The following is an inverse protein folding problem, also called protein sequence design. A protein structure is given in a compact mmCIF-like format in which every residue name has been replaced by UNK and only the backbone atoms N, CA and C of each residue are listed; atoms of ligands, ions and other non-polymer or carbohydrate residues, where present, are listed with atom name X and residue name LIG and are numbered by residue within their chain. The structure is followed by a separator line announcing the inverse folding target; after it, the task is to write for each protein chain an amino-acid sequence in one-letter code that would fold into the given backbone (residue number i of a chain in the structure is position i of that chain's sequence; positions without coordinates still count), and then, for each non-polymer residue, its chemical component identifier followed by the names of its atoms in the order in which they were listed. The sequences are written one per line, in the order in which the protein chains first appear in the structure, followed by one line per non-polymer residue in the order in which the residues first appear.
data_IF_125770930210
#
_entry.id   IF_125770930210
#
_cell.length_a   1.000
_cell.length_b   1.000
_cell.length_c   1.000
_cell.angle_alpha   90.00
_cell.angle_beta   90.00
_cell.angle_gamma   90.00
#
_symmetry.space_group_name_H-M   'P 1'
#
loop_
_entity.id
_entity.type
_entity.pdbx_description
1 polymer ?
#
# COMPACT_ATOMS: atom_id res chain seq x y z
N UNK A 1 31.97 -29.68 -7.02
CA UNK A 1 30.98 -29.07 -5.80
C UNK A 1 29.71 -29.85 -6.75
N UNK A 2 29.10 -31.06 -6.03
CA UNK A 2 27.86 -31.62 -6.66
C UNK A 2 26.94 -31.07 -6.62
N UNK A 3 26.10 -31.21 -7.25
CA UNK A 3 24.48 -30.49 -8.21
C UNK A 3 23.67 -30.84 -6.28
N UNK A 4 23.91 -31.57 -5.57
CA UNK A 4 23.39 -32.41 -4.72
C UNK A 4 23.69 -31.92 -2.92
N UNK A 5 24.49 -31.09 -3.27
CA UNK A 5 25.50 -30.14 -2.07
C UNK A 5 24.89 -29.05 -2.35
N UNK A 6 24.56 -28.31 -3.51
CA UNK A 6 24.45 -26.98 -3.70
C UNK A 6 22.74 -26.92 -3.36
N UNK A 7 21.81 -27.66 -3.98
CA UNK A 7 20.54 -28.43 -3.72
C UNK A 7 20.23 -28.06 -1.66
N UNK A 8 20.65 -28.86 -1.62
CA UNK A 8 20.36 -28.79 -0.08
C UNK A 8 21.07 -28.11 0.65
N UNK A 9 21.97 -26.87 0.08
CA UNK A 9 22.52 -25.74 0.81
C UNK A 9 21.54 -24.59 0.78
N UNK A 10 20.83 -24.74 -0.88
CA UNK A 10 19.88 -23.55 -1.43
C UNK A 10 18.45 -23.88 -0.47
N UNK A 11 18.14 -25.00 -0.06
CA UNK A 11 17.24 -25.43 0.77
C UNK A 11 17.25 -25.53 2.26
N UNK A 12 18.45 -25.22 2.45
CA UNK A 12 18.63 -25.25 4.48
C UNK A 12 18.93 -23.01 4.05
N UNK A 13 19.76 -22.54 3.14
CA UNK A 13 19.28 -21.21 2.91
C UNK A 13 17.71 -20.66 2.99
N UNK A 14 16.69 -21.20 1.93
CA UNK A 14 15.86 -21.08 1.87
C UNK A 14 15.14 -20.99 3.56
N UNK A 15 15.32 -21.90 4.10
CA UNK A 15 14.52 -22.22 5.14
C UNK A 15 14.67 -21.04 6.67
N UNK A 16 16.24 -21.25 6.32
CA UNK A 16 16.65 -20.22 7.24
C UNK A 16 16.28 -18.60 6.88
N UNK A 17 15.72 -18.08 5.94
CA UNK A 17 15.50 -17.10 5.36
C UNK A 17 13.88 -17.01 5.49
N UNK A 18 13.16 -18.00 5.05
CA UNK A 18 11.69 -17.93 5.65
C UNK A 18 11.80 -17.44 7.18
N UNK A 19 12.02 -18.33 7.94
CA UNK A 19 12.32 -17.86 9.59
C UNK A 19 13.04 -16.19 9.22
N UNK A 20 13.53 -15.88 9.11
CA UNK A 20 13.78 -14.28 8.88
C UNK A 20 12.78 -12.98 8.54
N UNK A 21 12.28 -13.57 7.08
CA UNK A 21 11.19 -12.83 6.72
C UNK A 21 9.57 -12.57 7.67
N UNK A 22 9.35 -14.09 7.66
CA UNK A 22 8.51 -14.16 8.76
C UNK A 22 8.61 -13.95 10.38
N UNK A 23 10.02 -13.34 10.43
CA UNK A 23 10.05 -12.84 11.76
C UNK A 23 10.18 -11.67 12.28
N UNK A 24 10.44 -10.68 11.30
CA UNK A 24 10.59 -9.51 11.04
C UNK A 24 9.64 -8.59 10.76
N UNK A 25 8.59 -9.64 9.60
CA UNK A 25 7.72 -8.63 8.76
C UNK A 25 6.42 -8.26 9.81
N UNK A 26 6.48 -8.71 10.57
CA UNK A 26 5.44 -8.38 11.84
C UNK A 26 5.76 -7.05 12.64
N UNK A 27 6.84 -6.79 12.89
CA UNK A 27 7.76 -5.74 13.13
C UNK A 27 7.74 -4.99 12.21
N UNK A 28 7.96 -4.71 10.70
CA UNK A 28 7.43 -4.01 9.98
C UNK A 28 6.48 -3.58 9.17
N UNK A 29 5.64 -4.55 9.97
CA UNK A 29 4.02 -3.84 9.64
C UNK A 29 3.76 -3.32 10.74
N UNK A 30 4.12 -3.50 11.83
CA UNK A 30 3.62 -2.51 13.06
C UNK A 30 4.21 -1.53 13.26
N UNK A 31 5.42 -1.41 12.75
CA UNK A 31 6.14 0.09 12.49
C UNK A 31 5.09 1.00 11.30
N UNK A 32 5.11 0.43 10.56
CA UNK A 32 4.11 1.00 9.43
C UNK A 32 2.97 1.28 9.71
N UNK A 33 2.33 0.53 10.23
CA UNK A 33 0.95 0.75 11.38
C UNK A 33 1.21 1.73 12.11
N UNK A 34 2.32 2.35 12.81
CA UNK A 34 2.21 3.13 13.96
C UNK A 34 2.67 4.46 13.26
N UNK A 35 3.18 4.22 12.19
CA UNK A 35 3.32 6.13 11.48
C UNK A 35 1.79 6.12 10.40
N UNK A 36 1.17 4.89 10.12
CA UNK A 36 -0.79 5.66 9.93
C UNK A 36 -1.32 6.22 11.25
N UNK A 37 -0.76 5.46 12.18
CA UNK A 37 -1.38 5.90 13.45
C UNK A 37 -0.70 7.87 13.89
N UNK A 38 0.01 7.54 13.66
CA UNK A 38 0.78 8.65 13.59
C UNK A 38 0.71 10.16 12.70
N UNK A 39 0.39 9.54 10.93
CA UNK A 39 0.46 10.46 10.15
C UNK A 39 -1.28 11.22 10.30
N UNK A 40 -1.73 10.13 10.90
CA UNK A 40 -3.32 10.11 10.79
C UNK A 40 -3.74 11.07 12.30
N UNK A 41 -3.11 11.07 13.21
CA UNK A 41 -3.65 11.50 14.49
C UNK A 41 -4.10 12.59 14.91
N UNK A 42 -3.52 13.52 14.26
CA UNK A 42 -4.24 15.16 14.22
C UNK A 42 -5.53 15.38 13.27
N UNK A 43 -5.26 14.53 11.90
CA UNK A 43 -6.58 14.61 11.23
C UNK A 43 -7.65 13.61 11.44
N UNK A 44 -7.59 13.01 12.22
CA UNK A 44 -8.88 11.69 11.86
C UNK A 44 -8.91 11.32 13.89
N UNK A 45 -7.70 10.67 14.09
CA UNK A 45 -7.55 10.53 15.66
C UNK A 45 -7.99 10.58 16.96
N UNK A 46 -7.78 12.12 16.73
CA UNK A 46 -7.85 13.47 17.96
C UNK A 46 -8.95 14.06 17.57
N UNK A 47 -10.04 13.94 16.65
CA UNK A 47 -11.42 14.66 16.32
C UNK A 47 -12.13 13.70 15.74
N UNK A 48 -12.32 12.27 16.32
CA UNK A 48 -13.66 11.61 16.06
C UNK A 48 -14.69 11.61 15.99
N UNK A 49 -14.82 12.82 17.41
CA UNK A 49 -16.61 12.90 17.72
C UNK A 49 -16.92 14.24 16.72
N UNK A 50 -15.64 15.14 16.25
CA UNK A 50 -16.17 16.22 15.57
C UNK A 50 -15.10 16.56 14.00
N UNK A 51 -16.02 16.56 13.07
CA UNK A 51 -15.56 16.80 11.71
C UNK A 51 -15.53 15.95 10.72
N UNK A 52 -15.75 14.91 11.15
CA UNK A 52 -16.26 13.32 10.72
C UNK A 52 -17.79 13.17 9.74
N UNK A 53 -17.71 13.00 8.99
CA UNK A 53 -19.02 12.41 8.27
C UNK A 53 -18.88 10.83 8.42
N UNK A 54 -20.09 10.11 8.12
CA UNK A 54 -20.01 8.81 7.65
C UNK A 54 -18.45 7.87 6.85
N UNK A 55 -18.40 8.94 5.61
CA UNK A 55 -17.41 8.22 4.74
C UNK A 55 -16.18 8.42 5.27
N UNK A 56 -15.82 9.36 5.79
CA UNK A 56 -14.88 9.19 6.84
C UNK A 56 -14.19 8.18 7.50
N UNK A 57 -15.51 7.81 8.63
CA UNK A 57 -15.44 6.93 9.29
C UNK A 57 -15.30 5.81 8.99
N UNK A 58 -16.22 5.26 7.84
CA UNK A 58 -16.24 4.10 7.24
C UNK A 58 -14.94 3.85 6.81
N UNK A 59 -14.48 4.27 5.94
CA UNK A 59 -12.90 4.35 5.54
C UNK A 59 -11.89 4.02 6.71
N UNK A 60 -11.78 4.94 7.63
CA UNK A 60 -11.11 5.08 8.61
C UNK A 60 -10.59 4.14 9.68
N UNK A 61 -12.16 3.09 9.99
CA UNK A 61 -12.09 2.31 10.22
C UNK A 61 -11.55 0.44 9.75
N UNK A 62 -12.23 0.98 8.27
CA UNK A 62 -12.08 -0.41 7.74
C UNK A 62 -10.25 -0.61 7.12
N UNK A 63 -9.66 0.99 7.32
CA UNK A 63 -8.14 0.95 7.14
C UNK A 63 -7.59 0.45 8.49
N UNK A 64 -7.90 0.66 9.36
CA UNK A 64 -7.50 0.09 10.57
C UNK A 64 -7.63 -1.27 11.10
N UNK A 65 -8.74 -1.77 9.96
CA UNK A 65 -9.21 -3.22 10.08
C UNK A 65 -7.96 -4.08 9.38
N UNK A 66 -7.75 -3.19 8.73
CA UNK A 66 -6.51 -3.74 7.29
C UNK A 66 -5.63 -4.12 8.28
N UNK A 67 -4.87 -2.61 8.23
CA UNK A 67 -3.45 -2.39 9.41
C UNK A 67 -3.52 -3.59 10.24
N UNK A 68 -4.55 -3.62 11.57
CA UNK A 68 -4.60 -4.98 12.45
C UNK A 68 -4.27 -6.25 12.05
N UNK A 69 -5.60 -6.38 10.50
CA UNK A 69 -4.89 -7.77 10.09
C UNK A 69 -4.01 -8.17 9.61
N UNK A 70 -3.40 -7.28 9.10
CA UNK A 70 -1.79 -7.77 8.47
C UNK A 70 -0.58 -7.77 10.06
N UNK A 71 -0.65 -6.63 10.55
CA UNK A 71 -0.18 -7.18 11.39
C UNK A 71 -0.01 -8.65 12.38
N UNK A 72 -1.63 -8.87 12.65
CA UNK A 72 -2.03 -10.06 13.52
C UNK A 72 -1.86 -11.30 12.52
N UNK A 73 -1.49 -11.56 11.20
CA UNK A 73 -1.81 -12.36 9.91
C UNK A 73 0.63 -12.90 10.86
N UNK A 74 1.15 -11.81 10.21
CA UNK A 74 2.21 -12.10 10.74
C UNK A 74 2.64 -12.27 11.66
N UNK A 75 2.11 -11.81 12.76
CA UNK A 75 2.38 -12.65 14.20
C UNK A 75 2.01 -14.13 14.35
N UNK A 76 0.55 -14.48 13.75
CA UNK A 76 0.43 -15.43 14.12
C UNK A 76 0.73 -16.97 13.19
N UNK A 77 1.51 -16.49 11.94
CA UNK A 77 2.57 -17.21 11.68
C UNK A 77 3.88 -17.50 12.60
N UNK A 78 4.19 -15.78 12.86
CA UNK A 78 5.49 -16.47 14.03
C UNK A 78 5.22 -16.96 14.85
N UNK A 79 4.00 -16.93 16.06
CA UNK A 79 3.60 -17.47 16.91
C UNK A 79 3.12 -19.27 16.68
N UNK A 80 3.36 -19.57 15.04
CA UNK A 80 2.95 -20.78 14.46
C UNK A 80 1.72 -21.27 15.04
N UNK A 81 0.33 -20.37 15.16
CA UNK A 81 -0.66 -20.26 15.04
C UNK A 81 -1.86 -20.38 13.76
N UNK A 82 -1.01 -21.15 12.78
CA UNK A 82 -1.45 -21.40 11.37
C UNK A 82 -2.62 -21.46 11.31
N UNK A 83 -3.46 -22.39 12.05
CA UNK A 83 -5.10 -22.79 11.78
C UNK A 83 -5.80 -21.11 12.04
N UNK A 84 -5.34 -20.64 12.92
CA UNK A 84 -6.16 -19.12 13.04
C UNK A 84 -6.04 -18.28 11.75
N UNK A 85 -4.34 -18.01 11.40
CA UNK A 85 -3.28 -17.31 10.37
C UNK A 85 -4.83 -17.83 9.11
N UNK A 86 -5.20 -18.96 8.86
CA UNK A 86 -5.96 -19.68 7.59
C UNK A 86 -6.89 -19.05 8.04
N UNK A 87 -7.96 -18.95 8.95
CA UNK A 87 -9.34 -18.69 9.25
C UNK A 87 -9.43 -17.05 9.21
N UNK A 88 -8.46 -16.23 9.46
CA UNK A 88 -8.51 -14.77 9.44
C UNK A 88 -8.02 -14.27 7.88
N UNK A 89 -6.99 -15.23 7.18
CA UNK A 89 -6.93 -14.77 5.22
C UNK A 89 -8.54 -15.41 5.03
N UNK A 90 -9.22 -16.29 5.39
CA UNK A 90 -10.46 -16.48 4.78
C UNK A 90 -11.30 -14.94 4.67
N UNK A 91 -11.11 -14.37 5.99
CA UNK A 91 -12.18 -13.38 6.67
C UNK A 91 -11.77 -11.85 5.56
N UNK A 92 -10.29 -12.12 5.12
CA UNK A 92 -9.75 -11.02 4.40
C UNK A 92 -10.46 -10.64 2.72
N UNK A 93 -11.34 -12.09 2.52
CA UNK A 93 -12.32 -11.72 1.67
C UNK A 93 -13.57 -10.80 1.69
N UNK A 94 -13.24 -10.75 2.55
CA UNK A 94 -14.98 -9.81 3.33
C UNK A 94 -14.13 -8.32 3.83
N UNK A 95 -12.71 -8.47 4.43
CA UNK A 95 -12.46 -7.24 5.18
C UNK A 95 -11.85 -6.76 3.88
N UNK A 96 -11.15 -6.41 3.19
CA UNK A 96 -10.37 -6.65 1.69
C UNK A 96 -11.67 -5.36 0.86
N UNK A 97 -12.62 -6.19 0.57
CA UNK A 97 -13.37 -5.20 -0.43
C UNK A 97 -14.27 -4.50 0.21
N UNK A 98 -14.00 -4.21 1.12
CA UNK A 98 -14.93 -3.62 2.52
C UNK A 98 -14.24 -2.21 1.78
N UNK A 99 -12.92 -2.73 2.41
CA UNK A 99 -11.63 -1.69 2.54
C UNK A 99 -11.58 -0.84 1.09
N UNK A 100 -11.83 -1.74 -0.01
CA UNK A 100 -11.68 -0.92 -0.96
C UNK A 100 -13.06 -0.16 -1.48
N UNK A 101 -13.92 -0.58 -1.35
CA UNK A 101 -15.07 -0.04 -1.60
C UNK A 101 -15.01 1.39 -0.10
N UNK A 102 -14.67 1.42 0.66
CA UNK A 102 -14.37 2.52 1.61
C UNK A 102 -13.80 3.79 1.03
N UNK A 103 -12.69 3.03 0.19
CA UNK A 103 -11.78 4.12 -0.65
C UNK A 103 -12.32 4.61 -1.49
N UNK A 104 -12.99 4.28 -2.39
CA UNK A 104 -14.07 4.82 -3.69
C UNK A 104 -15.05 5.61 -2.74
N UNK A 105 -15.43 4.99 -2.00
CA UNK A 105 -16.99 5.88 -1.09
C UNK A 105 -15.85 7.29 -0.90
N UNK A 106 -14.96 7.48 0.25
CA UNK A 106 -15.04 8.37 0.45
C UNK A 106 -13.93 9.39 -0.70
N UNK A 107 -13.43 8.75 -1.72
CA UNK A 107 -12.67 9.44 -3.19
C UNK A 107 -13.90 10.08 -3.58
N UNK A 108 -15.04 9.69 -3.77
CA UNK A 108 -16.56 9.84 -4.38
C UNK A 108 -16.70 11.39 -3.80
N UNK A 109 -16.94 11.10 -2.09
CA UNK A 109 -17.44 11.86 -1.39
C UNK A 109 -16.78 13.26 -1.28
N UNK A 110 -14.94 12.79 -1.29
CA UNK A 110 -14.52 14.16 -1.26
C UNK A 110 -14.11 14.79 -2.24
N UNK A 111 -14.93 14.48 -3.73
CA UNK A 111 -14.73 15.03 -4.97
C UNK A 111 -15.48 15.33 -5.06
N UNK A 112 -17.22 15.23 -4.74
CA UNK A 112 -18.18 15.17 -5.24
C UNK A 112 -18.76 16.86 -5.36
N UNK A 113 -18.46 17.97 -4.90
CA UNK A 113 -18.62 19.20 -4.75
C UNK A 113 -17.69 20.05 -5.29
N UNK A 114 -16.61 18.99 -5.70
CA UNK A 114 -15.76 19.93 -6.61
C UNK A 114 -15.92 19.74 -8.19
N UNK A 115 -15.34 20.67 -9.07
CA UNK A 115 -15.40 20.83 -10.38
C UNK A 115 -14.46 19.64 -11.00
N UNK A 116 -15.04 18.37 -11.34
CA UNK A 116 -14.40 17.11 -12.28
C UNK A 116 -13.68 17.43 -13.38
N UNK A 117 -13.64 18.87 -14.08
CA UNK A 117 -12.49 19.18 -15.01
C UNK A 117 -11.33 19.71 -14.23
N UNK A 118 -11.34 20.02 -13.53
CA UNK A 118 -10.14 20.81 -12.45
C UNK A 118 -9.06 19.98 -11.86
N UNK A 119 -7.63 20.07 -12.27
CA UNK A 119 -6.66 19.61 -12.71
C UNK A 119 -6.60 19.06 -11.38
N UNK A 120 -6.47 19.53 -10.30
CA UNK A 120 -6.51 19.11 -8.94
C UNK A 120 -7.44 17.99 -8.18
N UNK A 121 -8.65 17.94 -8.84
CA UNK A 121 -9.67 16.92 -8.85
C UNK A 121 -9.22 16.07 -9.84
N UNK A 122 -8.84 15.70 -10.78
CA UNK A 122 -8.07 15.12 -11.63
C UNK A 122 -7.35 14.21 -11.23
N UNK A 123 -5.89 15.18 -11.02
CA UNK A 123 -5.03 14.49 -10.20
C UNK A 123 -4.94 13.62 -8.86
N UNK A 124 -6.28 14.46 -7.65
CA UNK A 124 -6.36 13.70 -6.54
C UNK A 124 -7.54 12.29 -6.98
N UNK A 125 -8.15 12.66 -7.64
CA UNK A 125 -8.62 11.34 -8.23
C UNK A 125 -7.59 10.01 -8.63
N UNK A 126 -6.63 10.80 -9.67
CA UNK A 126 -5.68 9.31 -10.02
C UNK A 126 -5.23 9.23 -8.82
N UNK A 127 -4.35 9.84 -7.99
CA UNK A 127 -3.83 9.36 -6.91
C UNK A 127 -4.91 7.82 -5.74
N UNK A 128 -5.93 8.44 -5.57
CA UNK A 128 -6.68 7.41 -4.86
C UNK A 128 -7.05 6.27 -5.46
N UNK A 129 -7.51 6.59 -6.70
CA UNK A 129 -7.84 5.09 -7.67
C UNK A 129 -6.59 4.49 -7.95
N UNK A 130 -5.88 4.99 -8.90
CA UNK A 130 -4.53 4.59 -9.39
C UNK A 130 -4.07 3.70 -8.59
N UNK A 131 -3.89 4.02 -6.54
CA UNK A 131 -3.11 3.49 -5.66
C UNK A 131 -4.12 2.35 -5.45
N UNK A 132 -5.24 2.45 -5.39
CA UNK A 132 -6.61 1.22 -4.70
C UNK A 132 -6.40 0.26 -6.32
N UNK A 133 -6.30 0.55 -7.15
CA UNK A 133 -5.53 -0.59 -8.19
C UNK A 133 -4.60 -1.20 -8.33
N UNK A 134 -3.37 -0.56 -8.01
CA UNK A 134 -1.99 -1.12 -7.61
C UNK A 134 -2.43 -2.00 -6.08
N UNK A 135 -3.25 -1.61 -4.94
CA UNK A 135 -3.06 -2.33 -4.05
C UNK A 135 -4.15 -3.80 -4.19
N UNK A 136 -4.58 -3.38 -5.44
CA UNK A 136 -5.68 -4.51 -5.54
C UNK A 136 -5.00 -6.18 -6.18
N UNK A 137 -4.12 -5.61 -7.56
CA UNK A 137 -3.27 -5.82 -7.98
C UNK A 137 -1.78 -6.83 -7.09
N UNK A 138 -1.65 -6.13 -6.48
CA UNK A 138 -0.71 -6.75 -5.65
C UNK A 138 -1.24 -8.04 -4.38
N UNK A 139 -2.81 -7.39 -3.68
CA UNK A 139 -3.62 -8.25 -2.91
C UNK A 139 -3.59 -9.58 -3.76
N UNK A 140 -4.24 -9.64 -5.26
CA UNK A 140 -4.51 -10.84 -5.95
C UNK A 140 -3.52 -12.17 -6.07
N UNK A 141 -2.23 -10.72 -6.06
CA UNK A 141 -0.76 -11.49 -6.44
C UNK A 141 -0.67 -12.45 -5.84
N UNK A 142 -0.76 -11.45 -4.09
CA UNK A 142 -0.76 -12.49 -2.75
C UNK A 142 -1.74 -13.92 -2.68
N UNK A 143 -3.09 -13.78 -2.73
CA UNK A 143 -3.75 -14.98 -2.61
C UNK A 143 -3.31 -15.52 -3.80
N UNK A 144 -3.29 -15.01 -5.22
CA UNK A 144 -2.92 -16.10 -6.14
C UNK A 144 -2.00 -17.21 -5.98
N UNK A 145 -0.86 -16.26 -5.49
CA UNK A 145 0.17 -17.50 -4.73
C UNK A 145 0.28 -18.03 -3.22
N UNK A 146 -0.72 -18.19 -2.90
CA UNK A 146 -1.05 -18.79 -1.18
C UNK A 146 -0.73 -20.03 -1.34
N UNK A 147 -0.09 -20.77 -2.04
CA UNK A 147 0.58 -21.79 -2.29
C UNK A 147 1.86 -22.00 -1.92
N UNK A 148 2.38 -20.85 -2.02
CA UNK A 148 3.64 -20.70 -2.15
C UNK A 148 4.00 -19.43 -1.08
N UNK A 149 4.24 -20.26 0.51
CA UNK A 149 4.34 -18.95 1.45
C UNK A 149 5.32 -17.90 1.05
N UNK A 150 6.43 -18.33 0.23
CA UNK A 150 7.83 -17.71 0.18
C UNK A 150 7.23 -16.18 -0.81
N UNK A 151 6.40 -16.45 -1.89
CA UNK A 151 5.61 -15.73 -2.62
C UNK A 151 4.28 -14.84 -1.87
N UNK A 152 3.54 -15.48 -1.32
CA UNK A 152 2.71 -15.00 -1.20
C UNK A 152 3.14 -13.71 0.25
N UNK A 153 3.88 -14.18 1.06
CA UNK A 153 4.19 -13.35 2.79
C UNK A 153 4.92 -12.06 1.61
N UNK A 154 5.61 -11.96 0.26
CA UNK A 154 5.90 -10.71 0.06
C UNK A 154 5.44 -9.99 -0.38
N UNK A 155 4.19 -10.27 -1.26
CA UNK A 155 3.34 -9.78 -2.00
C UNK A 155 2.29 -8.94 -0.97
N UNK A 156 1.60 -10.34 0.20
CA UNK A 156 1.03 -9.42 1.50
C UNK A 156 2.00 -7.78 2.23
N UNK A 157 3.14 -8.42 2.08
CA UNK A 157 4.33 -7.15 2.91
C UNK A 157 4.02 -6.17 1.77
N UNK A 158 3.86 -6.13 0.32
CA UNK A 158 3.77 -5.31 -0.12
C UNK A 158 2.70 -4.21 -0.45
N UNK A 159 1.60 -5.02 0.10
CA UNK A 159 0.19 -4.29 0.47
C UNK A 159 0.01 -3.29 0.93
N UNK A 160 1.03 -2.83 1.79
CA UNK A 160 1.59 -1.68 2.37
C UNK A 160 1.43 -0.56 1.29
N UNK A 161 2.51 -0.60 0.14
CA UNK A 161 3.62 0.29 -0.87
C UNK A 161 2.20 1.19 -1.23
N UNK A 162 1.12 0.81 -1.64
CA UNK A 162 0.41 1.85 -1.81
C UNK A 162 -0.32 3.13 -1.33
N UNK A 163 -0.08 2.38 0.00
CA UNK A 163 -0.63 3.62 1.03
C UNK A 163 0.54 4.70 1.62
N UNK A 164 1.52 4.97 1.22
CA UNK A 164 3.19 5.26 1.90
C UNK A 164 2.27 6.90 1.44
N UNK A 165 1.77 7.34 0.22
CA UNK A 165 2.01 8.53 0.29
C UNK A 165 0.38 9.41 1.17
N UNK A 166 -0.61 8.77 1.19
CA UNK A 166 -1.22 9.36 2.38
C UNK A 166 -0.77 9.82 3.61
N UNK A 167 0.05 8.58 3.65
CA UNK A 167 1.00 8.87 5.57
C UNK A 167 1.84 9.47 5.28
N UNK A 168 2.65 9.77 4.67
CA UNK A 168 3.47 10.75 4.32
C UNK A 168 3.40 11.80 3.90
N UNK A 169 2.69 12.16 3.20
CA UNK A 169 1.65 13.58 3.21
C UNK A 169 1.05 13.85 4.47
N UNK A 170 0.39 13.56 5.20
CA UNK A 170 -0.38 13.87 6.50
C UNK A 170 0.87 14.16 7.34
N UNK A 171 2.15 13.25 7.49
CA UNK A 171 3.22 13.71 8.18
C UNK A 171 4.13 14.93 7.75
N UNK A 172 3.91 15.06 6.72
CA UNK A 172 4.97 16.55 6.04
C UNK A 172 4.27 17.45 6.01
N UNK A 173 2.82 17.56 5.62
CA UNK A 173 1.89 18.66 5.94
C UNK A 173 1.80 19.13 7.57
N UNK A 174 1.91 17.97 8.48
CA UNK A 174 1.30 18.27 10.17
C UNK A 174 2.66 18.43 10.77
N UNK A 175 3.78 18.22 10.26
CA UNK A 175 5.03 18.00 11.02
C UNK A 175 6.52 18.65 10.40
N UNK A 176 6.74 18.28 9.19
CA UNK A 176 7.84 18.61 8.27
C UNK A 176 7.29 19.63 7.20
N UNK A 177 6.89 20.77 7.73
CA UNK A 177 6.26 21.84 6.54
C UNK A 177 7.06 22.33 6.24
N UNK A 178 8.03 22.51 6.55
CA UNK A 178 9.78 23.23 5.10
C UNK A 178 9.56 21.98 4.56
N UNK A 179 9.48 21.26 4.26
CA UNK A 179 10.09 19.97 2.86
C UNK A 179 8.99 20.50 2.01
N UNK A 180 7.86 21.06 1.95
CA UNK A 180 7.01 20.96 0.83
C UNK A 180 6.94 22.06 -0.29
N UNK A 181 8.32 23.33 -0.07
CA UNK A 181 8.51 23.91 -0.94
C UNK A 181 9.31 23.65 -1.80
N UNK A 182 10.41 22.11 -1.75
CA UNK A 182 11.62 21.14 -2.37
C UNK A 182 10.97 19.82 -2.96
N UNK A 183 9.31 19.78 -2.83
CA UNK A 183 8.38 18.80 -3.47
C UNK A 183 8.74 19.70 -5.16
N UNK A 184 8.63 18.72 -5.92
CA UNK A 184 8.72 18.91 -7.27
C UNK A 184 7.10 19.57 -8.03
N UNK A 185 7.15 20.93 -8.72
CA UNK A 185 6.14 20.86 -9.13
C UNK A 185 5.23 20.84 -9.92
N UNK A 186 3.67 20.49 -10.36
CA UNK A 186 3.29 20.29 -11.39
C UNK A 186 2.07 21.93 -11.36
N UNK A 187 1.89 22.36 -12.55
CA UNK A 187 1.58 23.41 -12.70
C UNK A 187 1.32 24.72 -11.76
N UNK A 188 2.56 24.81 -10.99
CA UNK A 188 2.73 25.82 -10.05
C UNK A 188 2.42 25.22 -8.39
N UNK A 189 2.12 23.63 -8.67
CA UNK A 189 1.68 23.16 -6.98
C UNK A 189 2.60 22.22 -6.68
N UNK A 190 3.16 22.51 -5.31
CA UNK A 190 3.97 20.65 -5.07
C UNK A 190 3.10 19.34 -4.43
N UNK A 191 3.76 19.26 -5.30
CA UNK A 191 3.14 17.79 -5.48
C UNK A 191 4.15 17.00 -4.69
N UNK A 192 3.93 16.86 -3.34
CA UNK A 192 4.15 16.32 -2.11
C UNK A 192 4.29 14.51 -1.73
N UNK A 193 3.43 14.33 -2.67
CA UNK A 193 2.92 12.79 -2.84
C UNK A 193 4.58 11.89 -3.40
N UNK A 194 5.22 13.30 -4.25
CA UNK A 194 6.72 12.64 -4.81
C UNK A 194 7.32 11.68 -3.93
N UNK A 195 7.68 12.40 -2.14
CA UNK A 195 8.43 12.08 -1.08
C UNK A 195 7.56 10.32 -1.12
N UNK A 196 6.41 10.12 -0.86
CA UNK A 196 6.01 8.54 -0.46
C UNK A 196 6.55 8.07 -1.52
N UNK A 197 5.99 8.42 -2.83
CA UNK A 197 6.70 7.46 -3.90
C UNK A 197 7.97 7.34 -3.88
N UNK A 198 8.79 8.06 -3.74
CA UNK A 198 10.12 7.74 -3.74
C UNK A 198 10.78 7.00 -2.98
N UNK A 199 10.42 6.58 -1.33
CA UNK A 199 10.66 6.04 -0.42
C UNK A 199 10.00 4.88 -0.62
N UNK A 200 8.48 4.78 -0.81
CA UNK A 200 8.22 3.34 -1.64
C UNK A 200 9.24 2.82 -2.46
N UNK A 201 9.72 3.08 -3.55
CA UNK A 201 10.36 2.71 -4.49
C UNK A 201 11.68 2.36 -4.31
N UNK A 202 12.40 2.95 -3.31
CA UNK A 202 13.74 2.84 -2.87
C UNK A 202 13.57 1.51 -1.79
N UNK A 203 12.27 1.57 -0.70
CA UNK A 203 12.53 0.46 -0.46
C UNK A 203 12.13 -0.67 -0.85
N UNK A 204 11.54 -0.58 -2.10
CA UNK A 204 11.34 -2.24 -3.03
C UNK A 204 12.20 -2.32 -3.20
N UNK A 205 13.51 -1.71 -3.96
CA UNK A 205 14.15 -1.56 -4.56
C UNK A 205 15.77 -2.14 -3.52
N UNK A 206 15.53 -1.46 -2.10
CA UNK A 206 16.26 -2.14 -1.41
C UNK A 206 15.80 -3.50 -0.77
N UNK A 207 14.66 -4.26 -1.30
CA UNK A 207 14.32 -5.65 -0.41
C UNK A 207 14.56 -6.55 -1.85
N UNK A 208 14.45 -5.61 -2.91
CA UNK A 208 14.69 -6.41 -4.78
C UNK A 208 15.91 -6.65 -4.36
N UNK A 209 17.09 -6.42 -4.29
CA UNK A 209 18.49 -6.53 -4.29
C UNK A 209 18.26 -7.50 -2.80
N UNK A 210 18.22 -7.26 -1.75
CA UNK A 210 18.47 -8.33 -0.88
C UNK A 210 17.52 -9.68 -0.81
N UNK A 211 16.38 -9.31 -1.69
CA UNK A 211 15.95 -10.66 -1.17
C UNK A 211 16.81 -11.54 -2.43
N UNK A 212 17.32 -10.98 -3.96
CA UNK A 212 17.86 -11.42 -4.70
C UNK A 212 19.72 -11.97 -4.39
N UNK A 213 20.06 -11.69 -3.44
CA UNK A 213 21.36 -11.71 -2.70
C UNK A 213 21.48 -12.61 -1.97
N UNK A 214 19.78 -13.02 -0.76
CA UNK A 214 19.86 -14.01 -0.50
C UNK A 214 18.94 -15.08 -0.76
N UNK A 215 18.04 -15.36 -1.89
CA UNK A 215 17.64 -16.81 -2.37
C UNK A 215 18.37 -16.71 -4.12
N UNK A 216 18.55 -15.91 -4.48
CA UNK A 216 18.74 -15.57 -6.28
C UNK A 216 17.55 -15.16 -6.82
N UNK A 217 16.32 -15.32 -6.05
CA UNK A 217 14.84 -14.60 -6.88
C UNK A 217 14.50 -13.04 -6.73
N UNK A 218 14.01 -13.01 -8.32
CA UNK A 218 13.85 -11.72 -8.82
C UNK A 218 12.44 -11.31 -9.07
N UNK A 219 11.46 -12.40 -8.21
CA UNK A 219 10.06 -12.33 -8.91
C UNK A 219 9.23 -11.30 -7.81
N UNK A 220 8.95 -11.65 -7.10
CA UNK A 220 7.77 -10.25 -6.50
C UNK A 220 7.84 -9.20 -6.12
N UNK A 221 9.39 -8.96 -5.77
CA UNK A 221 10.16 -7.31 -5.24
C UNK A 221 9.61 -6.51 -6.75
N UNK A 222 10.30 -7.24 -7.83
CA UNK A 222 10.34 -6.33 -9.22
C UNK A 222 8.90 -6.14 -9.90
N UNK A 223 8.42 -7.36 -9.02
CA UNK A 223 6.76 -7.52 -10.21
C UNK A 223 6.44 -6.02 -9.26
N UNK A 224 6.06 -5.79 -8.04
CA UNK A 224 5.70 -5.15 -7.26
C UNK A 224 6.58 -3.53 -7.63
N UNK A 225 7.54 -3.78 -7.85
CA UNK A 225 8.67 -2.36 -8.29
C UNK A 225 7.37 -1.71 -9.75
N UNK A 226 7.34 -2.80 -10.74
CA UNK A 226 6.32 -2.37 -12.03
C UNK A 226 5.15 -2.14 -11.59
N UNK A 227 4.48 -2.44 -11.16
CA UNK A 227 2.80 -1.91 -10.39
C UNK A 227 2.91 -0.80 -10.06
N UNK A 228 3.97 -0.75 -9.05
CA UNK A 228 4.25 0.84 -8.68
C UNK A 228 4.56 2.02 -9.86
N UNK A 229 5.74 1.39 -10.07
CA UNK A 229 6.21 2.68 -11.49
C UNK A 229 4.90 2.99 -12.05
N UNK A 230 4.36 1.87 -12.68
CA UNK A 230 2.53 2.29 -13.49
C UNK A 230 1.83 2.88 -12.75
N UNK A 231 1.53 2.80 -11.29
CA UNK A 231 0.76 3.63 -10.25
C UNK A 231 1.49 5.02 -10.41
N UNK A 232 2.44 4.91 -9.86
CA UNK A 232 3.57 6.54 -10.01
C UNK A 232 3.13 7.52 -11.20
N UNK A 233 3.44 7.06 -12.58
CA UNK A 233 3.65 7.45 -13.95
C UNK A 233 2.11 7.55 -14.47
N UNK A 234 1.19 6.78 -13.60
CA UNK A 234 -0.08 7.38 -13.91
C UNK A 234 -0.71 8.61 -13.55
N UNK A 235 -0.44 8.87 -12.19
CA UNK A 235 -0.40 9.64 -11.77
C UNK A 235 -0.37 11.19 -11.85
N UNK A 236 0.68 11.10 -12.53
CA UNK A 236 1.69 12.07 -13.30
C UNK A 236 1.16 12.60 -14.79
N UNK A 237 0.32 11.88 -15.03
CA UNK A 237 0.29 11.47 -16.76
C UNK A 237 -1.37 11.60 -16.52
N UNK A 238 -1.69 10.62 -16.28
CA UNK A 238 -3.12 10.43 -16.27
C UNK A 238 -4.27 11.48 -16.84
N UNK A 239 -3.61 12.39 -15.71
CA UNK A 239 -4.54 13.86 -15.99
C UNK A 239 -4.66 14.94 -17.07
N UNK A 240 -3.32 14.51 -17.82
CA UNK A 240 -3.49 15.29 -19.15
C UNK A 240 -3.96 14.54 -20.48
N UNK A 241 -4.94 13.65 -20.24
CA UNK A 241 -5.59 13.02 -21.85
C UNK A 241 -6.74 12.61 -20.87
N UNK A 242 -8.08 13.47 -21.91
CA UNK A 242 -9.13 13.56 -22.44
C UNK A 242 -9.87 12.13 -21.58
N UNK A 243 -9.41 10.32 -21.73
CA UNK A 243 -10.14 9.71 -21.40
C UNK A 243 -9.82 9.51 -19.82
N UNK A 244 -9.06 10.11 -18.91
CA UNK A 244 -8.87 10.64 -17.69
C UNK A 244 -10.03 11.49 -17.00
N UNK A 245 -10.56 12.78 -17.82
CA UNK A 245 -11.33 13.19 -17.57
C UNK A 245 -12.80 12.82 -17.95
N UNK A 246 -13.13 12.20 -18.70
CA UNK A 246 -14.18 11.56 -18.90
C UNK A 246 -14.42 10.36 -17.89
N UNK A 247 -13.39 9.83 -17.66
CA UNK A 247 -13.62 8.62 -16.44
C UNK A 247 -13.40 9.26 -15.14
N UNK A 248 -13.08 10.71 -14.94
CA UNK A 248 -13.67 11.29 -13.86
C UNK A 248 -14.78 12.05 -13.62
N UNK A 249 -15.01 12.44 -14.88
CA UNK A 249 -16.60 12.91 -15.04
C UNK A 249 -17.95 11.91 -14.71
N UNK A 250 -17.72 10.63 -15.30
CA UNK A 250 -18.54 9.21 -14.70
C UNK A 250 -18.44 9.20 -13.56
N UNK A 251 -17.37 8.76 -12.69
CA UNK A 251 -17.00 8.40 -12.12
C UNK A 251 -17.86 9.76 -10.25
N UNK A 252 -17.70 10.53 -10.64
CA UNK A 252 -18.48 11.72 -9.84
C UNK A 252 -19.91 11.94 -10.00
N UNK A 253 -20.60 11.57 -11.44
CA UNK A 253 -21.67 11.40 -11.42
C UNK A 253 -22.66 10.33 -10.98
N UNK A 254 -21.71 9.02 -10.47
CA UNK A 254 -22.46 7.86 -9.53
C UNK A 254 -23.42 8.13 -8.31
#
# INVERSE_FOLDING_TARGET
MNCEAFSYFRGSLEKAMQKFIFRRSGFWLAIFSAFALFGFWRSYFSVLEKGHDFFQHFHGISMSIWCLMLVSQALLIRYKKNQIHRYMGRASFIVFPIMILSTFLITHHSLSDTNSSDMRSLYQLALMFNATVALIAIYTMGIWNRKSPQLHGRYMFCTIFPMFTPITDRIIFNYLKPLVPYAPTIDGGPVVPFYGFLLADLLVIVLAIWDYKKTGRKDAFLIVLGILMLYHISVFTFYRFSFWEGFSKWFLQL
#
